data_IF_839709532921
#
_entry.id   IF_839709532921
#
_cell.length_a   1.000
_cell.length_b   1.000
_cell.length_c   1.000
_cell.angle_alpha   90.00
_cell.angle_beta   90.00
_cell.angle_gamma   90.00
#
_symmetry.space_group_name_H-M   'P 1'
#
loop_
_entity.id
_entity.type
_entity.pdbx_description
1 polymer ?
#
# COMPACT_ATOMS: atom_id res chain seq x y z
N UNK A 1 -8.49 -17.90 8.66
CA UNK A 1 -7.93 -19.32 8.76
C UNK A 1 -7.77 -19.44 7.51
N UNK A 2 -6.19 -18.85 7.05
CA UNK A 2 -5.82 -19.48 5.87
C UNK A 2 -4.59 -20.79 6.32
N UNK A 3 -5.10 -21.77 6.15
CA UNK A 3 -3.99 -22.76 6.90
C UNK A 3 -4.19 -23.22 4.98
N UNK A 4 -3.04 -22.64 4.55
CA UNK A 4 -2.89 -23.32 2.71
C UNK A 4 -2.59 -24.45 2.74
N UNK A 5 -2.77 -26.16 2.67
CA UNK A 5 -2.18 -27.01 2.61
C UNK A 5 -1.28 -26.64 1.16
N UNK A 6 0.08 -27.37 1.19
CA UNK A 6 0.72 -27.23 0.28
C UNK A 6 0.69 -27.32 -0.94
N UNK A 7 -0.72 -27.96 -1.34
CA UNK A 7 -1.18 -28.20 -2.91
C UNK A 7 -1.26 -26.44 -3.32
N UNK A 8 -1.45 -25.53 -2.22
CA UNK A 8 -2.04 -23.85 -2.65
C UNK A 8 -0.59 -23.51 -2.83
N UNK A 9 0.52 -23.94 -3.69
CA UNK A 9 1.69 -23.38 -3.92
C UNK A 9 1.60 -21.64 -3.89
N UNK A 10 2.86 -20.91 -3.52
CA UNK A 10 2.76 -19.48 -3.60
C UNK A 10 2.31 -19.00 -4.62
N UNK A 11 2.74 -20.15 -5.73
CA UNK A 11 2.94 -19.41 -7.14
C UNK A 11 1.47 -19.50 -7.74
N UNK A 12 0.43 -19.93 -6.87
CA UNK A 12 -0.88 -20.38 -7.26
C UNK A 12 -1.87 -19.29 -6.54
N UNK A 13 -1.32 -18.82 -5.18
CA UNK A 13 -2.23 -18.47 -4.80
C UNK A 13 -1.60 -16.50 -4.36
N UNK A 14 -0.06 -16.65 -4.04
CA UNK A 14 1.33 -16.23 -3.42
C UNK A 14 0.25 -14.63 -4.53
N UNK A 15 0.72 -14.56 -5.65
CA UNK A 15 -0.02 -13.56 -6.25
C UNK A 15 -1.38 -12.82 -5.92
N UNK A 16 -1.91 -13.73 -5.47
CA UNK A 16 -3.67 -12.92 -5.13
C UNK A 16 -3.16 -12.17 -4.07
N UNK A 17 -2.20 -12.95 -3.04
CA UNK A 17 -2.51 -12.07 -1.58
C UNK A 17 -1.10 -11.35 -1.49
N UNK A 18 -0.34 -11.19 -2.32
CA UNK A 18 0.67 -10.20 -2.72
C UNK A 18 0.10 -9.13 -3.45
N UNK A 19 -0.59 -9.01 -4.40
CA UNK A 19 -1.26 -7.86 -5.37
C UNK A 19 -2.44 -7.49 -4.16
N UNK A 20 -3.15 -7.79 -2.95
CA UNK A 20 -3.85 -7.43 -2.44
C UNK A 20 -3.36 -6.98 -1.19
N UNK A 21 -2.22 -7.44 -0.70
CA UNK A 21 -1.42 -6.66 0.29
C UNK A 21 -0.71 -5.36 -0.64
N UNK A 22 0.12 -5.33 -1.63
CA UNK A 22 0.27 -4.48 -2.17
C UNK A 22 -1.15 -2.97 -2.55
N UNK A 23 -2.27 -3.65 -2.66
CA UNK A 23 -3.11 -2.88 -3.20
C UNK A 23 -3.94 -2.16 -1.73
N UNK A 24 -3.79 -3.06 -0.79
CA UNK A 24 -4.09 -2.10 0.41
C UNK A 24 -2.99 -1.55 1.27
N UNK A 25 -1.44 -1.39 0.99
CA UNK A 25 -0.49 -1.11 1.19
C UNK A 25 -0.01 0.39 0.52
N UNK A 26 -1.21 1.02 -0.49
CA UNK A 26 -0.89 2.01 -1.20
C UNK A 26 -1.76 3.33 -0.88
N UNK A 27 -2.38 2.83 0.44
CA UNK A 27 -3.01 3.45 1.49
C UNK A 27 -2.28 4.14 3.40
N UNK A 28 -1.43 3.23 3.06
CA UNK A 28 -1.01 3.24 4.73
C UNK A 28 -0.49 4.75 5.11
N UNK A 29 -0.89 4.62 6.27
CA UNK A 29 -0.71 6.13 6.84
C UNK A 29 -0.21 5.67 8.27
N UNK A 30 0.86 6.80 8.53
CA UNK A 30 1.50 6.12 9.98
C UNK A 30 0.39 6.15 11.37
N UNK A 31 0.44 5.39 11.75
CA UNK A 31 -0.64 5.67 12.89
C UNK A 31 -0.21 6.32 14.54
N UNK A 32 0.53 6.82 14.30
CA UNK A 32 1.05 7.68 15.11
C UNK A 32 0.35 9.54 14.70
N UNK A 33 -0.59 9.58 15.05
CA UNK A 33 -1.24 10.97 14.97
C UNK A 33 -0.32 12.31 15.52
N UNK A 34 0.79 12.05 15.93
CA UNK A 34 1.64 13.68 15.70
C UNK A 34 2.67 13.43 14.94
N UNK A 35 2.82 12.16 14.53
CA UNK A 35 4.01 11.84 13.39
C UNK A 35 3.21 12.39 12.14
N UNK A 36 1.85 12.01 11.59
CA UNK A 36 1.58 11.58 10.79
C UNK A 36 0.85 13.54 10.54
N UNK A 37 0.86 14.46 11.80
CA UNK A 37 0.20 15.44 11.33
C UNK A 37 1.99 16.10 10.82
N UNK A 38 2.61 15.81 11.78
CA UNK A 38 4.17 16.42 11.80
C UNK A 38 4.94 15.84 10.26
N UNK A 39 4.52 14.98 9.90
CA UNK A 39 5.45 14.61 8.23
C UNK A 39 4.08 14.95 7.19
N UNK A 40 3.02 15.55 7.21
CA UNK A 40 2.26 16.54 6.40
C UNK A 40 2.38 17.82 6.55
N UNK A 41 2.82 18.52 7.47
CA UNK A 41 3.13 19.65 7.72
C UNK A 41 5.07 19.82 7.10
N UNK A 42 5.35 18.90 7.53
CA UNK A 42 7.01 18.81 6.47
C UNK A 42 6.64 18.61 4.84
N UNK A 43 5.80 17.80 4.35
CA UNK A 43 6.01 17.92 3.24
C UNK A 43 5.17 18.98 2.24
N UNK A 44 4.04 19.60 3.27
CA UNK A 44 3.93 21.06 2.56
C UNK A 44 4.36 22.06 2.50
N UNK A 45 5.02 22.37 3.57
CA UNK A 45 6.19 23.43 4.13
C UNK A 45 7.89 23.18 3.22
N UNK A 46 8.50 22.23 3.75
CA UNK A 46 9.06 21.84 3.28
C UNK A 46 9.22 21.35 1.81
N UNK A 47 9.22 19.97 1.62
CA UNK A 47 8.88 19.33 0.37
C UNK A 47 8.93 20.00 -0.54
N UNK A 48 7.56 20.17 -0.51
CA UNK A 48 6.81 21.80 -2.03
C UNK A 48 7.85 22.68 -2.35
N UNK A 49 7.99 23.26 -1.03
CA UNK A 49 8.72 24.16 -1.15
C UNK A 49 10.39 23.81 -1.57
N UNK A 50 10.99 22.91 -1.20
CA UNK A 50 12.46 22.53 -2.12
C UNK A 50 12.01 21.97 -3.86
N UNK A 51 11.00 21.52 -4.05
CA UNK A 51 10.05 21.57 -5.46
C UNK A 51 10.35 23.18 -6.14
N UNK A 52 9.30 23.77 -5.71
CA UNK A 52 8.45 25.12 -6.18
C UNK A 52 9.71 26.01 -6.14
N UNK A 53 11.01 25.85 -4.90
CA UNK A 53 11.69 27.71 -4.48
C UNK A 53 12.60 26.89 -5.46
N UNK A 54 13.69 26.00 -4.64
CA UNK A 54 14.41 25.07 -4.14
C UNK A 54 14.95 24.59 -5.59
N UNK A 55 14.00 23.90 -6.43
CA UNK A 55 14.10 23.01 -7.84
C UNK A 55 15.45 21.84 -7.20
N UNK A 56 15.39 21.40 -6.40
CA UNK A 56 15.90 20.40 -5.51
C UNK A 56 16.06 18.89 -6.37
N UNK A 57 14.66 18.92 -6.67
CA UNK A 57 14.02 17.27 -7.04
C UNK A 57 13.23 18.06 -8.05
N UNK A 58 12.09 17.14 -9.00
CA UNK A 58 11.06 17.79 -9.73
C UNK A 58 10.21 16.53 -9.01
N UNK A 59 8.73 17.16 -8.79
CA UNK A 59 7.72 16.82 -8.56
C UNK A 59 7.95 15.15 -9.20
N UNK A 60 7.86 14.64 -10.64
CA UNK A 60 8.60 13.55 -11.44
C UNK A 60 9.36 12.68 -10.57
N UNK A 61 10.54 13.32 -10.81
CA UNK A 61 11.40 12.02 -9.65
C UNK A 61 11.14 11.92 -8.34
N UNK A 62 10.46 12.58 -7.70
CA UNK A 62 9.86 12.37 -6.37
C UNK A 62 8.74 11.06 -6.66
N UNK A 63 7.73 11.42 -7.39
CA UNK A 63 6.85 10.38 -7.83
C UNK A 63 7.22 8.78 -8.78
N UNK A 64 8.29 9.33 -9.04
CA UNK A 64 8.78 7.52 -10.06
C UNK A 64 9.67 7.26 -9.29
N UNK A 65 10.59 7.53 -7.72
CA UNK A 65 11.73 7.15 -7.34
C UNK A 65 11.04 6.01 -6.37
N UNK A 66 11.80 5.02 -6.67
CA UNK A 66 11.98 3.98 -5.90
C UNK A 66 12.17 4.18 -3.88
N UNK A 67 12.74 5.47 -3.89
CA UNK A 67 13.05 5.83 -2.53
C UNK A 67 12.72 7.20 -1.91
N UNK A 68 11.38 7.47 -2.14
CA UNK A 68 11.01 9.01 -1.66
C UNK A 68 11.40 9.12 0.04
N UNK A 69 11.43 8.12 0.89
CA UNK A 69 12.18 9.20 1.71
C UNK A 69 13.67 9.33 1.90
N UNK A 70 14.47 9.15 1.07
CA UNK A 70 15.80 9.28 0.74
C UNK A 70 15.43 10.79 0.25
N UNK A 71 14.95 11.07 -1.12
CA UNK A 71 14.96 11.94 -1.84
C UNK A 71 14.49 13.22 -1.24
N UNK A 72 13.33 13.58 -0.02
CA UNK A 72 12.83 14.00 0.98
C UNK A 72 13.72 14.36 1.95
N UNK A 73 14.74 13.19 2.14
CA UNK A 73 15.49 14.12 4.02
C UNK A 73 17.12 14.38 3.11
N UNK A 74 17.45 13.96 1.76
CA UNK A 74 18.38 14.39 1.58
C UNK A 74 19.45 15.38 1.90
N UNK A 75 18.72 17.07 1.28
CA UNK A 75 19.03 18.02 1.93
C UNK A 75 17.83 19.21 2.28
N UNK A 76 17.39 19.27 3.34
CA UNK A 76 16.22 19.73 4.11
C UNK A 76 16.64 21.16 4.22
N UNK A 77 16.16 21.97 3.97
CA UNK A 77 16.13 23.86 3.87
C UNK A 77 16.48 23.64 5.17
N UNK A 78 17.64 24.90 5.45
CA UNK A 78 17.97 25.24 6.95
C UNK A 78 17.24 26.58 7.24
N UNK A 79 16.33 26.99 6.05
CA UNK A 79 15.84 28.75 6.40
C UNK A 79 14.34 28.48 6.43
N UNK A 80 13.88 27.89 6.17
CA UNK A 80 12.14 27.18 5.81
C UNK A 80 12.06 26.66 6.90
N UNK A 81 10.68 26.53 7.36
CA UNK A 81 10.53 25.15 8.45
C UNK A 81 8.51 25.48 8.66
N UNK A 82 9.09 24.95 9.77
CA UNK A 82 7.70 24.08 10.00
C UNK A 82 7.19 24.65 11.38
N UNK A 83 5.98 25.66 11.71
CA UNK A 83 5.34 25.46 12.92
C UNK A 83 4.90 24.63 13.80
N UNK A 84 5.38 24.12 14.85
CA UNK A 84 5.28 22.57 15.27
C UNK A 84 3.76 23.15 16.63
N UNK A 85 2.50 22.69 16.45
CA UNK A 85 2.04 22.80 17.04
C UNK A 85 1.99 21.80 18.60
N UNK A 86 1.60 22.87 20.24
CA UNK A 86 2.12 22.75 21.56
C UNK A 86 1.10 21.42 21.89
N UNK A 87 0.47 20.76 20.75
CA UNK A 87 0.05 19.55 21.54
C UNK A 87 1.12 18.31 20.88
N UNK A 88 1.76 18.69 19.73
CA UNK A 88 2.66 17.76 19.71
C UNK A 88 3.56 17.21 20.47
N UNK A 89 3.72 15.65 20.53
CA UNK A 89 4.52 15.47 21.61
C UNK A 89 6.02 14.75 21.20
N UNK A 90 6.41 14.83 19.73
CA UNK A 90 7.62 14.49 19.20
C UNK A 90 8.46 15.41 18.83
N UNK A 91 8.09 16.96 18.91
CA UNK A 91 9.02 17.91 18.32
C UNK A 91 8.60 18.87 19.39
N UNK A 92 9.70 19.95 20.00
CA UNK A 92 9.19 21.16 20.33
C UNK A 92 8.41 22.08 19.97
N UNK A 93 7.40 22.25 20.58
CA UNK A 93 6.72 23.75 20.33
C UNK A 93 7.04 24.89 19.28
N UNK A 94 7.06 25.46 18.41
CA UNK A 94 7.25 26.59 17.79
C UNK A 94 7.70 26.26 16.50
N UNK A 95 8.79 27.29 16.08
CA UNK A 95 9.11 26.77 15.02
C UNK A 95 10.60 26.10 14.77
N UNK A 96 10.48 25.35 13.97
CA UNK A 96 11.32 24.06 13.65
C UNK A 96 11.46 24.22 12.55
N UNK A 97 13.17 24.56 12.08
CA UNK A 97 13.64 24.36 10.55
C UNK A 97 13.40 22.85 9.87
N UNK A 98 13.44 23.36 8.74
CA UNK A 98 13.04 21.76 8.15
C UNK A 98 14.10 20.62 8.09
N UNK A 99 15.40 21.32 8.01
CA UNK A 99 16.53 20.57 8.49
C UNK A 99 17.04 19.86 9.65
N UNK A 100 16.41 20.82 11.00
CA UNK A 100 16.26 20.21 12.18
C UNK A 100 14.77 19.26 12.69
N UNK A 101 14.38 19.36 12.11
CA UNK A 101 12.74 18.76 12.20
C UNK A 101 12.96 17.33 11.81
N UNK A 102 13.98 17.78 10.49
CA UNK A 102 13.94 16.42 9.51
C UNK A 102 15.34 15.16 10.22
N UNK A 103 16.01 15.92 10.80
CA UNK A 103 17.17 15.22 11.35
C UNK A 103 16.85 14.65 12.57
N UNK A 104 16.43 15.70 13.57
CA UNK A 104 16.38 15.13 15.43
C UNK A 104 14.82 14.58 15.29
N UNK A 105 13.85 14.60 14.53
CA UNK A 105 12.75 13.94 15.00
C UNK A 105 11.99 13.11 13.82
N UNK A 106 11.94 13.43 12.36
CA UNK A 106 11.14 12.46 11.66
C UNK A 106 11.75 11.46 11.06
N UNK A 107 13.20 11.82 10.62
CA UNK A 107 13.93 10.16 10.45
C UNK A 107 14.12 9.39 11.29
N UNK A 108 13.96 9.60 12.91
CA UNK A 108 13.76 8.76 14.09
C UNK A 108 12.40 7.99 14.42
N UNK A 109 11.65 9.02 14.45
CA UNK A 109 10.16 8.56 14.43
C UNK A 109 9.76 7.31 13.15
N UNK A 110 9.73 8.17 11.87
CA UNK A 110 9.56 7.24 11.11
C UNK A 110 10.14 5.63 11.16
N UNK A 111 11.31 5.67 11.46
CA UNK A 111 11.98 4.44 11.93
C UNK A 111 11.86 3.49 12.71
N UNK A 112 10.98 4.20 14.11
CA UNK A 112 10.93 4.02 15.31
C UNK A 112 9.28 2.54 15.05
N UNK A 113 8.68 3.87 14.05
CA UNK A 113 7.14 3.19 14.15
C UNK A 113 7.34 2.73 13.04
N UNK A 114 7.47 2.45 12.49
CA UNK A 114 7.83 1.24 11.52
C UNK A 114 8.13 0.21 11.04
N UNK A 115 9.17 0.20 12.02
CA UNK A 115 9.72 -0.81 12.40
C UNK A 115 9.03 -1.85 13.68
N UNK A 116 9.46 -3.67 13.45
CA UNK A 116 8.96 -4.44 14.23
C UNK A 116 8.64 -4.00 15.42
N UNK A 117 7.52 -3.77 16.18
CA UNK A 117 7.18 -3.37 17.32
C UNK A 117 6.96 -2.14 17.34
N UNK A 118 6.85 -1.27 16.53
CA UNK A 118 6.49 0.02 16.39
C UNK A 118 4.73 0.09 16.07
N UNK A 119 4.06 1.42 16.28
CA UNK A 119 2.49 1.27 16.42
C UNK A 119 1.84 0.81 14.96
N UNK A 120 2.79 1.70 13.63
CA UNK A 120 2.43 1.48 12.30
C UNK A 120 2.10 0.26 12.03
N UNK A 121 3.57 -0.54 12.43
CA UNK A 121 3.81 -2.04 11.94
C UNK A 121 2.54 -3.01 12.83
N UNK A 122 2.43 -2.73 13.77
CA UNK A 122 1.71 -3.42 14.93
C UNK A 122 -0.01 -3.19 14.65
N UNK A 123 -0.28 -2.09 13.74
CA UNK A 123 -1.51 -1.98 13.64
C UNK A 123 -1.59 -2.48 12.14
N UNK A 124 -1.28 -2.90 11.00
CA UNK A 124 -0.52 -3.38 9.33
C UNK A 124 -0.42 -4.97 10.01
N UNK A 125 0.37 -5.44 10.89
CA UNK A 125 0.08 -7.23 11.44
C UNK A 125 -1.01 -7.01 11.88
N UNK A 126 -1.77 -6.54 12.91
CA UNK A 126 -2.75 -7.21 13.45
C UNK A 126 -4.17 -7.10 12.23
N UNK A 127 -3.87 -5.92 11.51
CA UNK A 127 -5.10 -5.89 10.59
C UNK A 127 -5.10 -6.59 9.40
N UNK A 128 -3.45 -7.54 8.96
CA UNK A 128 -3.27 -8.30 7.20
C UNK A 128 -3.13 -9.62 7.97
N UNK A 129 -2.33 -9.78 8.98
CA UNK A 129 -2.36 -11.47 9.33
C UNK A 129 -3.48 -12.11 10.76
N UNK A 130 -3.27 -10.69 11.41
CA UNK A 130 -4.53 -11.00 12.97
C UNK A 130 -3.73 -11.52 14.17
N UNK A 131 -4.03 -11.38 15.25
CA UNK A 131 -3.28 -12.40 16.33
C UNK A 131 -3.19 -13.50 16.52
N UNK A 132 -1.63 -13.79 16.00
CA UNK A 132 -1.14 -15.13 15.82
C UNK A 132 0.41 -15.41 16.31
N UNK A 133 0.60 -16.42 16.82
CA UNK A 133 2.38 -16.56 17.43
C UNK A 133 2.73 -16.44 16.03
N UNK A 134 4.14 -15.43 16.00
CA UNK A 134 4.57 -15.24 14.52
C UNK A 134 4.23 -14.38 13.78
N UNK A 135 2.87 -13.81 14.11
CA UNK A 135 2.45 -12.54 13.02
C UNK A 135 3.32 -11.81 12.39
N UNK A 136 4.42 -10.79 13.07
CA UNK A 136 5.28 -9.93 12.75
C UNK A 136 6.20 -10.75 11.79
N UNK A 137 6.79 -11.68 12.47
CA UNK A 137 7.71 -12.92 10.99
C UNK A 137 6.89 -13.06 10.31
N UNK A 138 5.59 -13.43 9.70
CA UNK A 138 4.87 -14.01 8.51
C UNK A 138 4.91 -12.32 8.11
N UNK A 139 4.17 -11.46 8.42
CA UNK A 139 3.86 -10.32 7.61
C UNK A 139 5.21 -9.54 7.17
N UNK A 140 6.78 -9.74 8.05
CA UNK A 140 7.16 -9.30 7.50
C UNK A 140 7.66 -10.27 6.30
N UNK A 141 7.99 -11.28 6.28
CA UNK A 141 8.42 -12.11 4.87
C UNK A 141 6.96 -11.55 3.56
N UNK A 142 6.27 -12.19 3.67
CA UNK A 142 5.00 -11.62 2.89
C UNK A 142 5.11 -10.32 1.90
N UNK A 143 5.51 -9.19 2.98
CA UNK A 143 5.97 -7.91 2.49
C UNK A 143 6.71 -7.87 1.73
N UNK A 144 8.18 -8.60 2.32
CA UNK A 144 9.35 -8.57 1.60
C UNK A 144 8.94 -8.93 -0.05
N UNK A 145 8.42 -10.53 0.25
CA UNK A 145 8.30 -11.49 -0.81
C UNK A 145 7.20 -11.01 -2.19
N UNK A 146 6.11 -10.09 -1.43
CA UNK A 146 5.58 -9.26 -2.58
C UNK A 146 5.91 -8.07 -3.13
N UNK A 147 7.18 -7.30 -2.45
CA UNK A 147 7.81 -6.58 -3.20
C UNK A 147 9.04 -6.96 -3.94
N UNK A 148 9.36 -7.67 -3.32
CA UNK A 148 10.61 -8.48 -4.66
C UNK A 148 10.07 -9.07 -5.83
N UNK A 149 8.70 -9.70 -5.62
CA UNK A 149 8.08 -9.72 -7.03
C UNK A 149 7.77 -8.88 -8.02
N UNK A 150 7.55 -7.19 -7.48
CA UNK A 150 6.97 -6.54 -8.06
C UNK A 150 8.35 -5.32 -8.55
N UNK A 151 9.13 -5.67 -7.88
CA UNK A 151 10.39 -4.81 -7.68
C UNK A 151 11.73 -5.72 -7.40
N UNK A 152 12.17 -5.25 -8.57
CA UNK A 152 13.90 -5.89 -8.53
C UNK A 152 14.90 -5.14 -7.74
N UNK A 153 14.61 -5.91 -5.87
CA UNK A 153 15.56 -5.42 -5.01
C UNK A 153 14.93 -5.95 -3.58
N UNK A 154 16.00 -6.74 -3.04
CA UNK A 154 15.52 -6.75 -1.84
C UNK A 154 15.24 -5.77 -0.65
N UNK A 155 14.35 -5.25 -0.80
CA UNK A 155 14.17 -4.60 0.81
C UNK A 155 13.52 -4.84 1.65
N UNK A 156 14.25 -4.74 3.46
CA UNK A 156 13.62 -4.82 4.69
C UNK A 156 11.45 -4.87 4.87
N UNK A 157 10.76 -5.19 5.11
CA UNK A 157 9.42 -5.16 5.00
C UNK A 157 9.07 -3.92 6.33
N UNK A 158 10.34 -3.11 7.20
CA UNK A 158 9.66 -2.00 7.84
C UNK A 158 10.19 -1.07 6.82
N UNK A 159 11.28 -0.79 5.64
CA UNK A 159 11.51 -0.15 4.90
C UNK A 159 10.43 0.18 3.55
N UNK A 160 9.93 -1.01 3.43
CA UNK A 160 9.17 -0.92 2.48
C UNK A 160 7.56 -0.22 3.28
N UNK A 161 7.65 -0.55 4.45
CA UNK A 161 6.22 0.19 5.02
C UNK A 161 6.49 1.61 5.63
N UNK A 162 7.90 2.06 5.53
CA UNK A 162 8.06 3.35 5.60
C UNK A 162 8.29 4.12 4.29
N UNK A 163 8.57 3.36 3.48
CA UNK A 163 8.27 4.16 1.97
C UNK A 163 7.05 4.67 1.44
N UNK A 164 6.31 3.55 1.93
CA UNK A 164 4.66 3.93 1.64
C UNK A 164 3.84 4.74 2.64
N UNK A 165 4.46 5.21 4.15
CA UNK A 165 4.04 5.94 4.92
C UNK A 165 4.20 7.64 4.40
N UNK A 166 5.85 7.37 4.10
CA UNK A 166 6.02 8.71 3.28
C UNK A 166 5.59 8.79 1.93
N UNK A 167 5.06 7.79 1.14
CA UNK A 167 4.88 8.30 0.28
C UNK A 167 3.51 8.73 0.03
N UNK A 168 2.39 8.53 0.76
CA UNK A 168 1.12 8.51 1.23
C UNK A 168 1.14 10.25 1.86
N UNK A 169 1.99 10.46 2.63
CA UNK A 169 2.31 11.28 3.70
C UNK A 169 2.75 12.56 2.14
N UNK A 170 3.38 12.84 1.41
CA UNK A 170 3.27 13.49 0.29
C UNK A 170 2.35 13.27 -0.45
N UNK A 171 1.69 12.48 -1.06
CA UNK A 171 0.14 12.83 -1.74
C UNK A 171 -1.15 13.74 -0.93
N UNK A 172 -0.74 13.18 0.36
CA UNK A 172 -1.98 14.20 1.41
C UNK A 172 -1.34 15.32 0.84
N UNK A 173 0.09 16.08 1.64
CA UNK A 173 0.55 17.19 1.82
C UNK A 173 0.33 18.02 0.33
N UNK A 174 0.84 16.87 -1.06
CA UNK A 174 0.18 17.83 -2.24
C UNK A 174 -1.28 17.81 -2.42
N UNK A 175 -1.87 17.06 -1.84
CA UNK A 175 -3.40 18.13 -2.48
C UNK A 175 -3.63 18.82 -1.83
N UNK A 176 -3.39 18.16 -0.13
CA UNK A 176 -3.70 19.75 0.52
C UNK A 176 -3.33 21.29 0.48
N UNK A 177 -2.12 20.81 -0.62
CA UNK A 177 -1.55 22.46 -0.56
C UNK A 177 -2.14 22.30 -1.73
N UNK A 178 -2.67 21.82 -3.18
CA UNK A 178 -3.36 22.02 -4.45
C UNK A 178 -4.56 22.67 -4.33
N UNK A 179 -5.12 22.36 -2.99
CA UNK A 179 -6.79 22.71 -2.56
C UNK A 179 -6.25 24.24 -2.43
N UNK A 180 -5.55 24.35 -1.20
CA UNK A 180 -5.53 25.90 -1.14
C UNK A 180 -4.98 26.55 -1.94
N UNK A 181 -4.53 26.32 -2.98
CA UNK A 181 -3.81 27.09 -3.87
C UNK A 181 -4.70 26.98 -5.05
N UNK A 182 -5.59 26.35 -5.44
CA UNK A 182 -6.62 26.49 -6.24
C UNK A 182 -6.06 25.74 -7.85
N UNK A 183 -4.99 25.20 -7.29
CA UNK A 183 -4.05 24.60 -8.56
C UNK A 183 -5.30 23.17 -9.18
N UNK A 184 -6.12 23.08 -9.66
CA UNK A 184 -6.92 22.15 -9.45
C UNK A 184 -6.58 21.06 -10.62
N UNK A 185 -5.31 21.55 -11.42
CA UNK A 185 -4.75 20.88 -12.61
C UNK A 185 -3.97 19.74 -12.32
N UNK A 186 -3.36 20.08 -11.18
CA UNK A 186 -1.95 18.82 -10.48
C UNK A 186 -2.96 17.80 -9.75
N UNK A 187 -4.05 18.45 -8.66
CA UNK A 187 -4.97 17.57 -8.28
C UNK A 187 -5.68 16.46 -9.19
N UNK A 188 -6.23 16.80 -10.48
CA UNK A 188 -6.87 16.20 -11.80
C UNK A 188 -5.63 14.63 -11.61
N UNK A 189 -4.81 15.28 -12.24
CA UNK A 189 -3.63 14.52 -12.60
C UNK A 189 -2.75 13.16 -11.95
N UNK A 190 -3.27 13.59 -10.07
CA UNK A 190 -2.75 12.90 -9.53
C UNK A 190 -3.69 12.57 -8.88
N UNK A 191 -4.90 12.45 -8.81
CA UNK A 191 -6.29 11.39 -8.51
C UNK A 191 -6.28 10.43 -9.83
N UNK A 192 -5.74 10.80 -11.06
CA UNK A 192 -6.27 9.71 -12.02
C UNK A 192 -5.23 9.09 -12.10
N UNK A 193 -3.53 9.25 -11.87
CA UNK A 193 -2.42 8.38 -11.32
C UNK A 193 -2.90 7.26 -10.36
N UNK A 194 -3.31 7.94 -8.99
CA UNK A 194 -3.97 6.86 -7.69
C UNK A 194 -4.97 5.74 -8.39
N UNK A 195 -5.83 6.86 -9.18
CA UNK A 195 -7.09 5.53 -9.38
C UNK A 195 -6.62 4.50 -10.23
N UNK A 196 -6.09 4.99 -11.36
CA UNK A 196 -5.37 3.77 -12.55
C UNK A 196 -4.46 2.83 -11.65
N UNK A 197 -3.50 3.45 -10.85
CA UNK A 197 -2.44 2.26 -9.88
C UNK A 197 -3.44 1.19 -9.46
N UNK A 198 -4.52 2.02 -8.54
CA UNK A 198 -5.58 1.16 -8.02
C UNK A 198 -6.35 -0.24 -8.66
N UNK A 199 -7.00 0.63 -9.61
CA UNK A 199 -7.94 -0.32 -10.86
C UNK A 199 -6.84 -1.39 -11.31
N UNK A 200 -5.60 -1.18 -11.87
CA UNK A 200 -4.36 -1.97 -12.38
C UNK A 200 -4.27 -3.01 -11.21
N UNK A 201 -4.12 -2.61 -9.96
CA UNK A 201 -3.66 -3.35 -8.65
C UNK A 201 -5.41 -4.19 -8.35
N UNK A 202 -6.53 -3.84 -8.47
CA UNK A 202 -8.01 -4.54 -8.17
C UNK A 202 -8.03 -5.70 -9.43
N UNK A 203 -7.66 -5.18 -10.23
CA UNK A 203 -7.92 -6.07 -11.97
C UNK A 203 -7.07 -7.20 -11.83
N UNK A 204 -5.70 -6.89 -11.17
CA UNK A 204 -4.73 -8.09 -11.05
C UNK A 204 -5.55 -9.08 -9.99
N UNK A 205 -5.70 -8.59 -8.55
CA UNK A 205 -6.71 -8.92 -7.16
C UNK A 205 -7.41 -9.88 -7.76
N UNK A 206 -8.55 -9.26 -8.75
CA UNK A 206 -9.70 -10.30 -9.83
C UNK A 206 -9.34 -10.96 -10.66
N UNK A 207 -8.24 -10.83 -11.39
CA UNK A 207 -8.07 -11.44 -12.60
C UNK A 207 -7.21 -13.31 -11.90
N UNK A 208 -6.81 -13.18 -10.66
CA UNK A 208 -6.44 -14.14 -9.66
C UNK A 208 -7.43 -14.65 -9.10
N UNK A 209 -8.49 -14.42 -8.90
CA UNK A 209 -9.99 -14.65 -8.27
C UNK A 209 -10.49 -15.73 -9.43
N UNK A 210 -10.48 -14.76 -10.37
CA UNK A 210 -11.04 -15.63 -11.85
C UNK A 210 -10.54 -16.57 -11.85
N UNK A 211 -8.96 -16.81 -11.87
CA UNK A 211 -8.27 -17.92 -12.27
C UNK A 211 -8.75 -19.21 -11.53
N UNK A 212 -8.99 -18.99 -10.23
CA UNK A 212 -9.20 -20.27 -9.10
C UNK A 212 -10.72 -20.54 -9.26
N UNK A 213 -11.71 -19.33 -9.42
CA UNK A 213 -12.83 -19.80 -9.85
C UNK A 213 -13.48 -20.44 -10.96
N UNK A 214 -12.79 -19.85 -11.98
CA UNK A 214 -13.29 -20.67 -13.36
C UNK A 214 -13.44 -22.08 -13.48
N UNK A 215 -11.80 -23.00 -13.31
CA UNK A 215 -11.83 -23.94 -13.04
C UNK A 215 -12.77 -24.96 -12.24
N UNK A 216 -12.93 -24.25 -11.28
CA UNK A 216 -13.72 -25.01 -10.06
C UNK A 216 -15.44 -24.74 -10.57
N UNK A 217 -15.66 -23.81 -11.08
CA UNK A 217 -17.10 -23.61 -11.97
C UNK A 217 -17.32 -24.26 -13.06
N UNK A 218 -16.42 -24.72 -13.75
CA UNK A 218 -16.22 -25.74 -15.05
C UNK A 218 -16.18 -27.11 -14.40
N UNK A 219 -15.82 -27.40 -13.36
CA UNK A 219 -15.88 -28.39 -12.80
C UNK A 219 -16.99 -28.79 -12.52
N UNK A 220 -17.90 -28.54 -11.39
CA UNK A 220 -18.80 -28.20 -11.40
C UNK A 220 -20.09 -28.30 -11.97
N UNK A 221 -20.17 -27.48 -13.30
CA UNK A 221 -20.92 -27.40 -14.44
C UNK A 221 -20.42 -28.92 -15.24
N UNK A 222 -19.84 -29.62 -15.57
CA UNK A 222 -19.04 -30.50 -15.73
C UNK A 222 -20.24 -31.80 -15.01
N UNK A 223 -19.91 -31.99 -13.53
CA UNK A 223 -20.25 -32.91 -13.33
C UNK A 223 -21.83 -32.80 -12.97
N UNK A 224 -22.59 -31.35 -12.89
CA UNK A 224 -24.03 -31.25 -13.52
C UNK A 224 -24.62 -32.04 -14.56
N UNK A 225 -23.94 -31.81 -15.81
CA UNK A 225 -23.74 -32.30 -16.93
C UNK A 225 -23.88 -33.73 -17.09
N UNK A 226 -22.80 -34.61 -16.91
CA UNK A 226 -22.57 -35.82 -16.41
C UNK A 226 -23.63 -36.48 -15.46
N UNK A 227 -23.90 -35.80 -14.06
CA UNK A 227 -24.65 -36.50 -13.51
C UNK A 227 -26.32 -36.50 -14.04
N UNK A 228 -26.83 -35.41 -14.63
CA UNK A 228 -28.00 -35.68 -15.49
C UNK A 228 -28.24 -35.87 -16.57
N UNK A 229 -27.20 -36.46 -17.60
CA UNK A 229 -27.16 -37.59 -18.45
C UNK A 229 -27.78 -38.83 -18.60
N UNK A 230 -27.39 -39.52 -17.59
CA UNK A 230 -28.71 -40.98 -17.48
C UNK A 230 -30.22 -40.38 -17.18
N UNK A 231 -30.62 -39.22 -16.28
CA UNK A 231 -32.18 -39.06 -16.19
C UNK A 231 -32.44 -38.27 -17.29
N UNK A 232 -31.74 -37.84 -18.33
CA UNK A 232 -31.88 -37.64 -19.62
C UNK A 232 -32.23 -38.52 -20.92
N UNK A 233 -31.61 -39.56 -20.71
CA UNK A 233 -31.84 -40.80 -21.53
C UNK A 233 -33.13 -41.75 -20.69
N UNK A 234 -33.14 -41.62 -19.50
CA UNK A 234 -34.37 -42.27 -18.69
C UNK A 234 -35.94 -41.44 -19.67
N UNK A 235 -35.82 -40.34 -19.36
CA UNK A 235 -36.61 -39.91 -19.56
C UNK A 235 -36.70 -39.80 -21.53
N UNK A 236 -35.61 -39.85 -22.33
CA UNK A 236 -35.60 -40.26 -23.95
C UNK A 236 -36.12 -41.41 -24.16
N UNK A 237 -36.00 -42.59 -23.16
CA UNK A 237 -36.19 -44.38 -23.51
C UNK A 237 -38.33 -44.00 -23.24
N UNK A 238 -38.56 -43.30 -22.47
CA UNK A 238 -39.73 -43.02 -21.98
C UNK A 238 -41.09 -42.17 -23.46
N UNK A 239 -39.84 -40.97 -23.59
CA UNK A 239 -40.69 -40.40 -24.43
C UNK A 239 -41.01 -41.43 -26.13
N UNK A 240 -39.92 -41.92 -25.95
CA UNK A 240 -39.84 -42.81 -27.38
C UNK A 240 -40.70 -44.48 -27.36
N UNK A 241 -41.15 -44.80 -26.42
CA UNK A 241 -42.41 -46.07 -26.21
C UNK A 241 -43.79 -44.91 -26.42
N UNK A 242 -43.87 -43.72 -25.73
CA UNK A 242 -45.43 -43.49 -26.68
C UNK A 242 -45.47 -42.96 -27.32
N UNK A 243 -44.84 -42.72 -28.62
CA UNK A 243 -44.99 -42.78 -29.96
C UNK A 243 -44.76 -43.95 -30.90
#
# INVERSE_FOLDING_TARGET
>A
VFHTPDSVAYSKTGMLFGATLMANTTDVVAQNSDLATLLKEYVQQCVIGDIMLSHKYSMAELMQSSDPYEIIFRKPSPLRGVIVPRNNKLAQAGFQTCEALANNVLKRELKEDTRKGGKTWDYYVNRFIGPRASADTLFGLMMADSYGFYYQGGRDASEILRQNVVMNAIKQGITTHTAASGNVASLVNMADQSSNSKMRLSWAASGGLAATFVPVMHTVLMAMLVGMFPIIILLATIHGLTL
#
